data_IF_153025105564
#
_entry.id   IF_153025105564
#
_cell.length_a   1.000
_cell.length_b   1.000
_cell.length_c   1.000
_cell.angle_alpha   90.00
_cell.angle_beta   90.00
_cell.angle_gamma   90.00
#
_symmetry.space_group_name_H-M   'P 1'
#
loop_
_entity.id
_entity.type
_entity.pdbx_description
1 polymer ?
#
# COMPACT_ATOMS: atom_id res chain seq x y z
N UNK A 1 31.18 15.27 9.07
CA UNK A 1 29.52 14.22 8.48
C UNK A 1 28.58 15.08 8.03
N UNK A 2 28.02 14.72 6.72
CA UNK A 2 27.69 15.50 6.00
C UNK A 2 26.10 14.97 6.48
N UNK A 3 24.90 15.88 6.61
CA UNK A 3 23.76 15.95 6.50
C UNK A 3 22.85 14.95 5.45
N UNK A 4 21.96 14.08 5.85
CA UNK A 4 20.90 13.39 4.64
C UNK A 4 20.64 14.41 4.08
N UNK A 5 20.45 14.02 2.62
CA UNK A 5 19.58 15.21 1.79
C UNK A 5 18.41 14.41 1.65
N UNK A 6 17.37 15.12 1.90
CA UNK A 6 16.44 15.05 1.80
C UNK A 6 15.50 15.61 0.87
N UNK A 7 14.88 14.38 -0.01
CA UNK A 7 14.84 15.35 -2.09
C UNK A 7 13.19 15.31 -1.97
N UNK A 8 12.47 14.77 -1.16
CA UNK A 8 10.72 14.44 -1.16
C UNK A 8 10.42 12.86 -0.77
N UNK A 9 8.95 12.44 -0.96
CA UNK A 9 8.45 11.29 -1.10
C UNK A 9 8.95 11.06 -1.82
N UNK A 10 9.31 9.46 -1.74
CA UNK A 10 9.25 8.92 -3.08
C UNK A 10 7.73 7.98 -3.83
N UNK A 11 7.32 7.66 -2.59
CA UNK A 11 5.84 6.73 -2.11
C UNK A 11 5.59 6.77 -0.75
N UNK A 12 4.21 6.18 -1.36
CA UNK A 12 3.03 6.19 0.36
C UNK A 12 2.06 4.89 0.11
N UNK A 13 2.65 3.86 1.45
CA UNK A 13 2.08 2.58 1.57
C UNK A 13 0.34 2.69 1.86
N UNK A 14 -0.68 1.91 1.05
CA UNK A 14 -1.92 2.73 1.41
C UNK A 14 -2.74 0.95 1.12
N UNK A 15 -3.41 0.87 2.44
CA UNK A 15 -3.86 -0.75 2.28
C UNK A 15 -5.25 -0.74 2.16
N UNK A 16 -5.54 -1.85 0.84
CA UNK A 16 -6.90 -1.29 1.03
C UNK A 16 -7.56 -2.56 0.88
N UNK A 17 -9.29 -2.70 0.45
CA UNK A 17 -9.54 -4.24 0.79
C UNK A 17 -9.51 -5.20 -0.86
N UNK A 18 -9.31 -3.55 -1.82
CA UNK A 18 -10.17 -4.41 -2.81
C UNK A 18 -8.78 -3.63 -4.09
N UNK A 19 -7.25 -4.76 -4.25
CA UNK A 19 -6.43 -3.92 -5.06
C UNK A 19 -7.00 -3.10 -6.85
N UNK A 20 -8.08 -4.00 -7.33
CA UNK A 20 -8.55 -3.83 -8.74
C UNK A 20 -9.43 -2.78 -8.11
N UNK A 21 -10.24 -2.74 -7.40
CA UNK A 21 -10.96 -1.40 -7.63
C UNK A 21 -10.12 -0.49 -7.00
N UNK A 22 -9.63 -0.33 -6.16
CA UNK A 22 -8.30 0.48 -5.60
C UNK A 22 -7.93 1.53 -6.94
N UNK A 23 -6.80 0.45 -7.95
CA UNK A 23 -6.51 0.63 -9.73
C UNK A 23 -7.60 1.29 -10.15
N UNK A 24 -8.82 0.96 -10.53
CA UNK A 24 -9.43 1.25 -11.57
C UNK A 24 -10.26 3.01 -10.56
N UNK A 25 -10.05 3.00 -9.90
CA UNK A 25 -10.49 4.21 -8.83
C UNK A 25 -9.46 5.19 -9.19
N UNK A 26 -8.39 5.28 -9.00
CA UNK A 26 -6.66 5.73 -9.28
C UNK A 26 -6.73 6.08 -10.25
N UNK A 27 -7.06 5.30 -11.49
CA UNK A 27 -6.84 5.78 -12.48
C UNK A 27 -7.78 6.56 -13.50
N UNK A 28 -9.43 6.67 -13.32
CA UNK A 28 -9.98 7.07 -13.57
C UNK A 28 -10.90 8.02 -12.81
N UNK A 29 -10.59 8.41 -11.34
CA UNK A 29 -10.06 9.51 -11.02
C UNK A 29 -8.93 10.81 -10.90
N UNK A 30 -8.21 10.08 -10.68
CA UNK A 30 -6.78 10.94 -10.61
C UNK A 30 -5.95 10.86 -12.11
N UNK A 31 -6.04 9.87 -13.00
CA UNK A 31 -5.12 9.80 -14.29
C UNK A 31 -3.65 8.68 -14.30
N UNK A 32 -3.91 8.17 -12.86
CA UNK A 32 -2.51 7.30 -12.43
C UNK A 32 -2.75 6.57 -13.91
N UNK A 33 -0.78 5.97 -13.35
CA UNK A 33 -0.71 4.82 -14.38
C UNK A 33 -0.07 4.03 -13.90
N UNK A 34 -0.22 2.67 -13.86
CA UNK A 34 0.37 1.39 -13.16
C UNK A 34 1.61 1.42 -13.75
N UNK A 35 2.76 1.76 -12.37
CA UNK A 35 4.43 1.35 -12.65
C UNK A 35 4.35 -0.26 -12.94
N UNK A 36 4.17 -0.63 -11.96
CA UNK A 36 4.17 -2.32 -11.54
C UNK A 36 2.93 -3.17 -10.64
N UNK A 37 2.81 -4.34 -11.01
CA UNK A 37 2.21 -5.11 -9.79
C UNK A 37 3.14 -6.18 -9.43
N UNK A 38 3.31 -6.34 -8.14
CA UNK A 38 4.32 -7.48 -8.32
C UNK A 38 3.96 -8.79 -7.92
N UNK A 39 2.56 -8.87 -7.18
CA UNK A 39 1.74 -10.10 -7.54
C UNK A 39 0.31 -9.80 -7.13
N UNK A 40 -0.56 -10.83 -7.60
CA UNK A 40 -2.02 -10.46 -7.80
C UNK A 40 -2.61 -11.34 -6.81
N UNK A 41 -3.98 -11.69 -6.87
CA UNK A 41 -5.23 -12.10 -6.19
C UNK A 41 -4.69 -14.00 -6.28
N UNK A 42 -4.19 -14.23 -7.36
CA UNK A 42 -4.04 -15.42 -8.33
C UNK A 42 -2.68 -15.83 -8.10
N UNK A 43 -1.77 -15.24 -7.05
CA UNK A 43 -0.78 -15.38 -6.95
C UNK A 43 -0.82 -16.07 -5.38
N UNK A 44 0.47 -16.80 -4.97
CA UNK A 44 0.70 -17.39 -3.94
C UNK A 44 1.13 -15.69 -2.68
N UNK A 45 -0.22 -16.12 -1.68
CA UNK A 45 -0.15 -14.68 -0.93
C UNK A 45 1.29 -14.56 -0.11
N UNK A 46 1.23 -13.41 0.01
CA UNK A 46 2.85 -13.60 1.19
C UNK A 46 2.10 -13.54 2.60
N UNK A 47 2.96 -13.52 3.57
CA UNK A 47 2.57 -13.68 5.05
C UNK A 47 3.56 -14.73 5.68
N UNK A 48 3.24 -14.55 7.42
CA UNK A 48 4.29 -15.12 7.81
C UNK A 48 4.86 -13.80 9.21
N UNK A 49 5.52 -14.60 10.41
CA UNK A 49 6.26 -13.63 11.29
C UNK A 49 7.14 -12.82 11.03
N UNK A 50 8.18 -12.86 9.83
CA UNK A 50 9.21 -12.38 9.49
C UNK A 50 8.30 -11.53 8.41
N UNK A 51 7.29 -11.49 7.96
CA UNK A 51 6.69 -10.58 6.67
C UNK A 51 6.08 -9.31 7.73
N UNK A 52 5.24 -10.02 9.08
CA UNK A 52 4.52 -9.50 9.90
C UNK A 52 5.28 -7.95 10.90
N UNK A 53 6.81 -8.51 10.79
CA UNK A 53 7.72 -7.74 11.40
C UNK A 53 8.59 -6.69 10.63
N UNK A 54 8.44 -6.86 9.19
CA UNK A 54 9.04 -6.20 8.02
C UNK A 54 8.09 -4.78 8.06
N UNK A 55 6.81 -5.01 8.10
CA UNK A 55 5.89 -4.27 7.44
C UNK A 55 4.48 -3.49 8.53
N UNK A 56 4.95 -4.03 9.93
CA UNK A 56 4.57 -3.82 10.97
C UNK A 56 2.77 -3.96 11.15
N UNK A 57 2.97 -5.27 10.77
CA UNK A 57 1.43 -6.19 10.29
C UNK A 57 1.10 -6.87 11.28
N UNK A 58 -0.55 -6.77 11.62
CA UNK A 58 -0.96 -7.68 12.65
C UNK A 58 -0.45 -9.42 12.18
N UNK A 59 -0.21 -10.30 13.83
CA UNK A 59 -0.28 -11.45 13.49
C UNK A 59 -1.05 -12.00 12.49
N UNK A 60 -1.29 -12.69 11.95
CA UNK A 60 -2.23 -13.16 10.37
C UNK A 60 -2.89 -12.65 9.46
N UNK A 61 -1.75 -11.79 9.32
CA UNK A 61 -2.22 -10.72 8.02
C UNK A 61 -1.43 -11.78 6.57
N UNK A 62 -2.55 -11.46 5.37
CA UNK A 62 -2.28 -11.95 4.69
C UNK A 62 -2.46 -10.96 3.49
N UNK A 63 -0.82 -10.67 2.61
CA UNK A 63 -1.05 -9.42 1.74
C UNK A 63 -1.62 -10.77 0.02
N UNK A 64 -2.33 -10.17 -0.42
CA UNK A 64 -2.60 -10.61 -1.70
C UNK A 64 -2.67 -9.97 -2.85
N UNK A 65 -2.23 -8.81 -2.61
CA UNK A 65 -1.77 -8.19 -4.26
C UNK A 65 -0.45 -7.24 -3.55
N UNK A 66 0.13 -6.34 -4.41
CA UNK A 66 0.62 -5.37 -4.05
C UNK A 66 1.15 -4.80 -5.79
N UNK A 67 0.61 -3.41 -6.26
CA UNK A 67 1.12 -2.80 -7.08
C UNK A 67 1.32 -1.30 -6.58
N UNK A 68 2.19 -0.81 -7.36
CA UNK A 68 2.91 0.64 -7.48
C UNK A 68 1.93 1.45 -8.74
N UNK A 69 1.44 2.94 -8.27
CA UNK A 69 0.85 3.46 -9.25
C UNK A 69 1.59 4.79 -9.40
N UNK A 70 1.51 5.94 -10.72
CA UNK A 70 1.68 6.93 -10.12
C UNK A 70 0.60 7.73 -10.37
N UNK A 71 0.77 8.57 -9.89
CA UNK A 71 0.21 9.90 -9.90
C UNK A 71 0.39 11.20 -10.35
N UNK A 72 0.63 12.04 -11.90
CA UNK A 72 1.37 13.05 -12.25
C UNK A 72 2.93 13.09 -11.59
N UNK A 73 3.43 14.37 -11.44
CA UNK A 73 4.67 14.22 -10.68
C UNK A 73 4.85 14.01 -9.13
N UNK A 74 3.49 14.10 -8.75
CA UNK A 74 3.37 13.84 -7.33
C UNK A 74 4.36 12.30 -6.89
N UNK A 75 4.05 11.66 -5.11
CA UNK A 75 4.67 10.59 -5.05
C UNK A 75 3.80 9.73 -5.19
N UNK A 76 4.63 8.27 -5.79
CA UNK A 76 3.72 7.30 -6.02
C UNK A 76 3.15 6.82 -4.96
N UNK A 77 1.66 5.98 -5.44
CA UNK A 77 1.06 5.40 -4.71
C UNK A 77 1.07 3.78 -4.19
N UNK A 78 1.83 3.01 -3.09
CA UNK A 78 1.89 1.63 -3.02
C UNK A 78 0.43 1.12 -2.68
N UNK A 79 0.14 0.37 -3.70
CA UNK A 79 -1.04 -0.18 -3.07
C UNK A 79 -1.06 -1.44 -2.38
N UNK A 80 -1.57 -2.27 -1.48
CA UNK A 80 -1.64 -3.57 -0.66
C UNK A 80 -2.84 -3.77 -0.19
N UNK A 81 -3.00 -5.09 -1.11
CA UNK A 81 -4.46 -5.21 -0.34
C UNK A 81 -4.27 -6.71 0.50
N UNK A 82 -4.27 -5.88 1.34
CA UNK A 82 -3.86 -7.15 3.14
C UNK A 82 -5.07 -7.31 4.07
N UNK A 83 -5.23 -8.46 4.64
CA UNK A 83 -6.45 -8.59 5.50
C UNK A 83 -6.14 -9.58 6.53
N UNK A 84 -6.42 -9.01 7.70
CA UNK A 84 -6.15 -9.51 8.62
C UNK A 84 -7.34 -9.64 9.98
N UNK A 85 -7.13 -10.80 10.95
CA UNK A 85 -7.69 -11.12 12.21
C UNK A 85 -8.19 -10.38 12.58
N UNK A 86 -7.21 -8.91 12.91
CA UNK A 86 -7.52 -7.82 13.64
C UNK A 86 -7.77 -6.75 12.94
N UNK A 87 -7.89 -6.42 11.66
CA UNK A 87 -8.24 -4.95 10.71
C UNK A 87 -9.40 -4.04 11.12
N UNK A 88 -8.68 -2.84 11.39
CA UNK A 88 -9.59 -1.84 12.28
C UNK A 88 -10.21 -0.89 10.40
N UNK A 89 -11.49 -0.53 10.95
CA UNK A 89 -11.73 0.36 9.94
C UNK A 89 -11.04 1.70 9.59
N UNK A 90 -11.01 1.76 8.62
CA UNK A 90 -10.28 3.38 7.91
C UNK A 90 -10.64 4.51 9.04
N UNK A 91 -9.81 5.30 9.87
CA UNK A 91 -9.83 6.24 10.58
C UNK A 91 -10.63 7.51 10.03
N UNK A 92 -10.98 8.11 11.02
CA UNK A 92 -11.41 8.96 10.43
C UNK A 92 -10.22 10.32 10.21
N UNK A 93 -10.67 11.55 9.91
CA UNK A 93 -9.91 12.79 9.68
C UNK A 93 -8.79 13.43 11.26
N UNK A 94 -9.99 13.38 11.52
CA UNK A 94 -9.88 13.60 13.17
C UNK A 94 -9.06 12.79 14.10
N UNK A 95 -8.61 11.82 13.80
CA UNK A 95 -7.64 10.87 14.29
C UNK A 95 -6.47 10.78 14.20
N UNK A 96 -5.65 10.48 15.40
CA UNK A 96 -3.98 10.29 14.88
C UNK A 96 -4.09 9.72 13.88
N UNK A 97 -3.17 9.79 12.66
CA UNK A 97 -2.53 9.00 11.53
C UNK A 97 -1.53 7.94 11.73
N UNK A 98 -0.22 8.86 12.95
CA UNK A 98 0.80 8.34 12.82
C UNK A 98 0.80 8.53 14.66
#
# INVERSE_FOLDING_TARGET
MTAPVIRGVNHIGITVPDIEAAKSFLVEAFGAQLIYQSFGPQDPPRQGPEFERAVGAFPGTVVRAQAMVKIGAGPDIELFEMHGPEQAQPIRASDFGI
#
